data_IF_016703135881
#
_entry.id   IF_016703135881
#
_cell.length_a   1.000
_cell.length_b   1.000
_cell.length_c   1.000
_cell.angle_alpha   90.00
_cell.angle_beta   90.00
_cell.angle_gamma   90.00
#
_symmetry.space_group_name_H-M   'P 1'
#
loop_
_entity.id
_entity.type
_entity.pdbx_description
1 polymer ?
#
# COMPACT_ATOMS: atom_id res chain seq x y z
N UNK A 1 27.63 19.00 54.02
CA UNK A 1 26.49 19.18 53.45
C UNK A 1 26.94 19.26 52.03
N UNK A 2 27.70 18.44 50.86
CA UNK A 2 27.79 18.64 49.31
C UNK A 2 27.74 17.38 48.85
N UNK A 3 27.17 16.06 48.95
CA UNK A 3 27.49 14.95 48.48
C UNK A 3 25.92 14.44 47.58
N UNK A 4 24.69 15.11 48.48
CA UNK A 4 23.68 14.23 48.36
C UNK A 4 22.69 15.31 46.90
N UNK A 5 23.27 16.18 46.25
CA UNK A 5 22.58 16.63 45.30
C UNK A 5 23.15 15.91 44.12
N UNK A 6 24.13 14.74 44.26
CA UNK A 6 23.82 14.30 42.42
C UNK A 6 23.09 13.15 42.86
N UNK A 7 22.62 12.66 43.11
CA UNK A 7 21.37 11.52 42.77
C UNK A 7 20.30 11.81 42.38
N UNK A 8 19.63 12.97 42.34
CA UNK A 8 18.32 13.15 41.62
C UNK A 8 17.97 13.49 40.67
N UNK A 9 19.31 13.48 39.76
CA UNK A 9 19.27 13.68 38.00
C UNK A 9 18.99 12.64 37.42
N UNK A 10 19.52 11.51 37.84
CA UNK A 10 19.09 10.16 37.08
C UNK A 10 17.87 9.84 36.79
N UNK A 11 16.89 10.51 37.29
CA UNK A 11 15.23 9.66 37.77
C UNK A 11 13.83 10.79 36.66
N UNK A 12 14.96 11.29 35.52
CA UNK A 12 14.21 12.47 34.73
C UNK A 12 14.44 12.31 33.80
N UNK A 13 14.95 11.44 33.25
CA UNK A 13 14.50 11.12 31.46
C UNK A 13 13.50 10.49 31.17
N UNK A 14 12.45 10.51 31.70
CA UNK A 14 10.84 10.15 30.87
C UNK A 14 11.07 10.33 29.79
N UNK A 15 11.13 9.58 29.23
CA UNK A 15 11.32 9.16 27.27
C UNK A 15 9.82 10.02 27.68
N UNK A 16 9.60 11.64 27.33
CA UNK A 16 8.43 12.10 26.28
C UNK A 16 9.26 11.18 24.91
N UNK A 17 8.33 10.18 24.48
CA UNK A 17 8.80 9.95 22.98
C UNK A 17 8.07 11.19 22.60
N UNK A 18 8.66 12.26 22.14
CA UNK A 18 8.14 13.12 20.83
C UNK A 18 7.09 12.32 20.19
N UNK A 19 6.47 13.00 19.39
CA UNK A 19 5.71 12.28 17.96
C UNK A 19 6.33 11.96 16.91
N UNK A 20 6.87 11.19 16.40
CA UNK A 20 7.50 10.91 15.44
C UNK A 20 7.13 10.88 14.32
N UNK A 21 7.25 11.48 13.08
CA UNK A 21 6.17 11.67 11.98
C UNK A 21 7.64 11.21 10.76
N UNK A 22 7.21 9.73 10.29
CA UNK A 22 7.87 9.67 9.05
C UNK A 22 7.05 9.62 7.65
N UNK A 23 7.79 10.12 6.80
CA UNK A 23 7.30 9.81 5.32
C UNK A 23 7.39 9.20 4.83
N UNK A 24 6.51 8.70 3.82
CA UNK A 24 6.24 7.02 2.99
C UNK A 24 6.06 7.78 1.64
N UNK A 25 6.65 7.46 0.66
CA UNK A 25 6.06 7.54 -0.87
C UNK A 25 5.81 6.48 -2.02
N UNK A 26 5.43 5.45 -1.78
CA UNK A 26 4.86 4.03 -2.68
C UNK A 26 4.00 4.59 -4.00
N UNK A 27 3.15 3.44 -4.38
CA UNK A 27 1.91 3.81 -5.21
C UNK A 27 0.71 2.79 -4.12
N UNK A 28 -0.20 3.69 -4.81
CA UNK A 28 -1.20 3.44 -4.03
C UNK A 28 -2.28 3.54 -5.33
N UNK A 29 -3.77 2.14 -4.98
CA UNK A 29 -4.42 1.87 -5.72
C UNK A 29 -5.87 2.17 -5.32
N UNK A 30 -7.11 2.22 -5.56
CA UNK A 30 -8.21 2.59 -5.52
C UNK A 30 -9.10 1.17 -6.31
N UNK A 31 -9.97 1.08 -5.29
CA UNK A 31 -11.17 -0.14 -6.17
C UNK A 31 -11.93 0.31 -5.40
N UNK A 32 -13.04 0.72 -6.64
CA UNK A 32 -14.37 1.16 -6.40
C UNK A 32 -15.67 0.60 -6.15
N UNK A 33 -15.58 -0.48 -5.73
CA UNK A 33 -16.36 -1.40 -5.37
C UNK A 33 -16.87 -2.70 -6.18
N UNK A 34 -16.54 -2.90 -7.06
CA UNK A 34 -16.82 -3.46 -8.25
C UNK A 34 -17.72 -3.12 -9.22
N UNK A 35 -17.85 -1.59 -9.35
CA UNK A 35 -18.50 -1.20 -10.80
C UNK A 35 -17.76 -0.80 -11.51
N UNK A 36 -16.64 -0.28 -11.44
CA UNK A 36 -15.48 0.01 -12.21
C UNK A 36 -14.27 -0.34 -12.06
N UNK A 37 -13.67 -0.91 -11.29
CA UNK A 37 -11.96 -2.12 -11.15
C UNK A 37 -11.76 -1.32 -10.57
N UNK A 38 -10.41 -1.53 -10.33
CA UNK A 38 -9.24 -1.05 -9.76
C UNK A 38 -8.54 -0.05 -10.75
N UNK A 39 -8.10 1.30 -10.24
CA UNK A 39 -7.46 2.15 -10.78
C UNK A 39 -5.89 2.01 -10.90
N UNK A 40 -5.00 2.13 -12.21
CA UNK A 40 -3.54 2.30 -11.84
C UNK A 40 -2.91 2.91 -10.69
N UNK A 41 -1.74 1.99 -10.65
CA UNK A 41 -1.37 3.05 -9.40
C UNK A 41 -1.03 4.14 -9.87
N UNK A 42 -1.15 5.08 -8.73
CA UNK A 42 -0.17 6.42 -8.49
C UNK A 42 0.54 6.69 -7.25
N UNK A 43 1.60 7.30 -7.63
CA UNK A 43 2.55 7.73 -6.65
C UNK A 43 1.80 8.50 -5.06
N UNK A 44 1.77 8.44 -4.12
CA UNK A 44 1.53 8.97 -3.01
C UNK A 44 1.91 9.26 -1.99
N UNK A 45 2.08 10.07 -1.38
CA UNK A 45 2.61 10.72 -0.09
C UNK A 45 1.83 10.86 0.90
N UNK A 46 2.95 9.96 2.26
CA UNK A 46 1.87 9.49 3.41
C UNK A 46 2.38 9.74 4.57
N UNK A 47 2.40 10.77 5.56
CA UNK A 47 2.75 11.07 6.68
C UNK A 47 2.27 9.92 8.07
N UNK A 48 3.26 9.30 8.84
CA UNK A 48 2.55 8.37 9.71
C UNK A 48 3.57 8.61 11.03
N UNK A 49 2.52 9.33 11.71
CA UNK A 49 3.20 9.83 13.20
C UNK A 49 2.67 8.76 14.24
N UNK A 50 3.70 8.47 14.89
CA UNK A 50 3.84 7.34 15.94
C UNK A 50 3.66 8.83 17.18
N UNK A 51 2.92 8.42 18.20
CA UNK A 51 2.98 8.62 19.67
C UNK A 51 2.10 8.28 20.79
N UNK A 52 2.18 7.82 21.99
CA UNK A 52 1.51 7.23 22.83
C UNK A 52 1.03 5.65 22.65
N UNK A 53 1.84 5.20 21.97
CA UNK A 53 1.34 3.48 21.65
C UNK A 53 0.12 3.84 19.95
N UNK A 54 0.05 4.50 19.82
CA UNK A 54 -0.86 5.05 18.79
C UNK A 54 -0.28 5.39 17.25
N UNK A 55 -0.85 5.61 16.70
CA UNK A 55 -0.46 6.44 14.99
C UNK A 55 -1.49 7.27 14.27
N UNK A 56 -0.95 8.68 13.69
CA UNK A 56 -2.07 9.03 13.07
C UNK A 56 -0.93 9.13 11.94
N UNK A 57 -2.41 8.52 10.84
CA UNK A 57 -1.75 8.29 9.42
C UNK A 57 -2.74 9.33 8.69
N UNK A 58 -1.81 10.21 7.63
CA UNK A 58 -1.99 11.29 7.19
C UNK A 58 -1.23 11.23 5.21
N UNK A 59 -2.43 10.57 4.89
CA UNK A 59 -2.44 10.74 3.20
C UNK A 59 -2.66 12.08 2.41
N UNK A 60 -1.40 12.21 1.44
CA UNK A 60 -1.72 14.14 1.23
C UNK A 60 -1.85 13.64 -0.44
N UNK A 61 -2.16 15.32 -0.47
CA UNK A 61 -3.21 15.15 -2.13
C UNK A 61 -3.67 13.85 -2.71
N UNK A 62 -4.49 13.22 -2.01
CA UNK A 62 -5.48 12.65 -2.80
C UNK A 62 -6.26 12.61 -3.79
N UNK A 63 -6.03 12.33 -5.21
CA UNK A 63 -6.71 12.33 -6.26
C UNK A 63 -7.00 10.73 -6.72
N UNK A 64 -8.44 10.84 -6.84
CA UNK A 64 -8.23 9.72 -7.42
C UNK A 64 -8.75 9.75 -8.94
N UNK A 65 -8.51 8.97 -10.24
CA UNK A 65 -8.34 9.07 -11.30
C UNK A 65 -9.68 7.70 -11.84
N UNK A 66 -10.30 7.99 -12.79
CA UNK A 66 -11.40 7.51 -13.40
C UNK A 66 -11.35 7.82 -14.99
N UNK A 67 -11.48 6.92 -15.62
CA UNK A 67 -11.70 6.49 -17.01
C UNK A 67 -12.58 8.26 -17.30
N UNK A 68 -13.55 8.27 -16.57
CA UNK A 68 -14.84 9.46 -17.00
C UNK A 68 -14.59 10.46 -15.98
N UNK A 69 -14.03 10.88 -14.97
CA UNK A 69 -13.71 11.84 -13.55
C UNK A 69 -12.68 11.85 -12.86
N UNK A 70 -11.85 12.89 -12.49
CA UNK A 70 -11.03 13.29 -11.74
C UNK A 70 -11.59 13.47 -10.43
N UNK A 71 -12.16 13.06 -9.26
CA UNK A 71 -12.12 13.41 -7.84
C UNK A 71 -10.75 13.79 -6.99
N UNK A 72 -10.73 14.86 -6.92
CA UNK A 72 -9.57 15.26 -5.68
C UNK A 72 -10.39 15.44 -4.73
N UNK A 73 -9.65 14.57 -3.58
CA UNK A 73 -10.22 14.64 -2.23
C UNK A 73 -9.75 15.41 -1.46
N UNK A 74 -8.74 15.91 -1.60
CA UNK A 74 -7.61 16.53 -0.62
C UNK A 74 -6.24 15.52 -0.20
N UNK A 75 -6.09 16.14 1.55
CA UNK A 75 -5.57 15.64 2.53
C UNK A 75 -6.82 14.74 3.03
N UNK A 76 -6.06 13.89 4.06
CA UNK A 76 -7.00 12.37 4.49
C UNK A 76 -6.10 12.55 5.64
N UNK A 77 -6.44 12.76 6.89
CA UNK A 77 -5.92 12.47 8.19
C UNK A 77 -6.57 11.67 9.13
N UNK A 78 -6.47 10.71 9.46
CA UNK A 78 -7.04 9.06 10.60
C UNK A 78 -6.12 9.44 11.76
N UNK A 79 -6.74 9.97 12.50
CA UNK A 79 -5.91 9.87 14.11
C UNK A 79 -6.22 8.70 14.96
N UNK A 80 -5.26 8.50 16.17
CA UNK A 80 -5.22 7.69 17.21
C UNK A 80 -6.11 6.01 16.99
N UNK A 81 -5.00 5.52 15.70
CA UNK A 81 -5.01 4.40 15.46
C UNK A 81 -4.24 3.57 16.83
N UNK A 82 -4.63 2.36 16.99
CA UNK A 82 -4.07 1.82 17.95
C UNK A 82 -2.55 0.78 17.51
N UNK A 83 -1.73 0.70 18.02
CA UNK A 83 -0.58 0.45 17.84
C UNK A 83 -0.53 -1.21 18.16
N UNK A 84 -0.25 -2.26 17.87
CA UNK A 84 0.12 -3.45 18.12
C UNK A 84 1.53 -4.15 17.76
N UNK A 85 2.57 -4.76 18.22
CA UNK A 85 3.48 -5.19 17.67
C UNK A 85 3.11 -6.68 17.10
N UNK A 86 3.87 -6.78 15.80
CA UNK A 86 3.55 -7.86 15.19
C UNK A 86 5.23 -8.47 14.54
N UNK A 87 5.97 -8.93 15.37
CA UNK A 87 6.98 -9.40 15.38
C UNK A 87 8.50 -8.19 14.88
N UNK A 88 8.78 -8.31 13.80
CA UNK A 88 10.12 -6.84 13.19
C UNK A 88 9.01 -5.70 12.59
N UNK A 89 7.59 -6.32 12.54
CA UNK A 89 6.75 -5.12 12.45
C UNK A 89 5.88 -4.47 13.86
N UNK A 90 5.20 -3.18 13.34
CA UNK A 90 4.22 -2.65 13.91
C UNK A 90 2.83 -2.72 13.04
N UNK A 91 1.91 -3.14 13.94
CA UNK A 91 0.35 -3.25 12.70
C UNK A 91 -0.03 -2.12 14.16
N UNK A 92 -1.15 -1.35 12.75
CA UNK A 92 -2.05 -0.79 13.35
C UNK A 92 -3.60 -1.18 12.80
N UNK A 93 -4.63 -0.75 13.52
CA UNK A 93 -5.94 -0.60 13.10
C UNK A 93 -6.97 -0.11 13.19
N UNK A 94 -8.23 0.65 12.76
CA UNK A 94 -8.88 1.40 13.73
C UNK A 94 -10.23 1.81 12.54
N UNK A 95 -10.84 2.31 13.34
CA UNK A 95 -12.19 3.02 12.86
C UNK A 95 -12.39 4.42 13.22
N UNK A 96 -12.69 5.14 12.82
CA UNK A 96 -12.76 6.87 13.41
C UNK A 96 -13.50 7.67 11.82
N UNK A 97 -13.56 9.12 12.21
CA UNK A 97 -14.19 9.89 11.39
C UNK A 97 -12.59 10.72 10.91
N UNK A 98 -12.14 10.52 9.64
CA UNK A 98 -11.13 10.81 8.83
C UNK A 98 -11.64 12.57 9.06
N UNK A 99 -10.38 13.59 9.05
CA UNK A 99 -10.31 14.65 8.73
C UNK A 99 -9.83 15.21 7.49
N UNK A 100 -11.07 15.68 6.47
CA UNK A 100 -10.68 16.04 5.32
C UNK A 100 -10.23 17.50 5.10
N UNK A 101 -8.92 18.00 4.21
CA UNK A 101 -8.57 19.27 3.99
C UNK A 101 -7.90 19.12 2.79
N UNK A 102 -8.25 20.86 2.37
CA UNK A 102 -7.91 21.10 1.05
C UNK A 102 -6.32 20.56 0.70
N UNK A 103 -6.33 19.79 -0.44
CA UNK A 103 -4.95 19.90 -1.11
C UNK A 103 -4.70 20.96 -1.58
N UNK A 104 -2.95 20.56 -1.91
CA UNK A 104 -2.15 21.95 -2.49
C UNK A 104 -1.47 21.47 -3.79
N UNK A 105 -2.10 20.44 -4.15
CA UNK A 105 -1.57 20.38 -5.75
C UNK A 105 -2.38 21.52 -6.88
N UNK A 106 -1.35 21.81 -7.79
CA UNK A 106 -1.88 22.70 -9.16
C UNK A 106 -2.58 22.22 -10.20
N UNK A 107 -3.40 22.85 -10.73
CA UNK A 107 -4.74 22.67 -11.38
C UNK A 107 -6.04 21.96 -11.16
N UNK A 108 -5.78 21.90 -9.64
CA UNK A 108 -7.30 21.59 -9.77
C UNK A 108 -8.03 22.66 -8.35
N UNK A 109 -9.01 23.42 -8.82
CA UNK A 109 -10.43 24.14 -8.59
C UNK A 109 -10.88 23.76 -7.03
N UNK A 110 -11.48 22.64 -7.43
CA UNK A 110 -12.29 22.04 -6.83
C UNK A 110 -11.74 21.09 -5.66
N UNK A 111 -12.22 20.90 -4.69
CA UNK A 111 -11.55 19.74 -3.64
C UNK A 111 -12.70 19.26 -2.62
N UNK A 112 -12.71 17.41 -2.80
CA UNK A 112 -14.11 17.41 -1.84
C UNK A 112 -14.02 17.57 -0.50
N UNK A 113 -12.83 18.20 0.07
CA UNK A 113 -12.96 18.75 1.14
C UNK A 113 -13.57 19.80 1.85
N UNK A 114 -14.31 20.86 0.56
CA UNK A 114 -14.78 21.66 0.75
C UNK A 114 -16.18 21.30 0.51
N UNK A 115 -16.52 19.99 0.42
CA UNK A 115 -18.48 20.06 0.81
C UNK A 115 -18.58 19.03 2.05
N UNK A 116 -17.33 18.68 2.40
CA UNK A 116 -17.23 17.85 3.36
C UNK A 116 -15.97 17.80 4.36
N UNK A 117 -16.39 18.02 5.53
CA UNK A 117 -14.69 17.95 6.12
C UNK A 117 -13.96 16.67 7.07
N UNK A 118 -15.31 15.57 6.88
CA UNK A 118 -14.62 14.52 7.46
C UNK A 118 -15.17 13.17 6.60
N UNK A 119 -14.77 12.22 6.67
CA UNK A 119 -15.42 10.91 6.34
C UNK A 119 -15.57 9.89 7.25
N UNK A 120 -15.91 8.77 7.37
CA UNK A 120 -16.22 7.63 8.13
C UNK A 120 -15.17 6.62 7.58
N UNK A 121 -13.86 6.05 8.27
CA UNK A 121 -13.12 4.96 7.55
C UNK A 121 -12.63 3.56 8.43
N UNK A 122 -12.66 3.24 8.06
CA UNK A 122 -11.86 2.08 8.77
C UNK A 122 -10.30 2.14 7.65
N UNK A 123 -9.38 1.72 9.17
CA UNK A 123 -7.61 1.61 8.48
C UNK A 123 -7.43 0.28 9.04
N UNK A 124 -6.39 -0.50 8.15
CA UNK A 124 -5.78 -1.75 8.69
C UNK A 124 -4.60 -1.71 7.68
N UNK A 125 -2.86 -1.74 8.41
CA UNK A 125 -2.13 -1.76 8.19
C UNK A 125 -0.78 -2.17 8.77
N UNK A 126 0.66 -1.94 8.14
CA UNK A 126 1.53 -2.33 9.31
C UNK A 126 2.78 -1.36 8.44
N UNK A 127 3.94 -0.88 9.47
CA UNK A 127 4.90 -0.54 9.25
C UNK A 127 6.14 -0.38 10.11
N UNK A 128 7.43 -0.30 9.15
CA UNK A 128 8.87 -0.44 9.45
C UNK A 128 9.11 1.13 9.50
N UNK A 129 10.21 1.21 9.96
CA UNK A 129 11.24 2.25 9.56
C UNK A 129 11.33 2.73 8.10
N UNK A 130 11.02 2.13 7.21
CA UNK A 130 11.58 2.09 5.78
C UNK A 130 10.09 1.84 4.83
N UNK A 131 9.11 0.74 5.62
CA UNK A 131 7.71 0.86 4.66
C UNK A 131 6.73 0.94 5.75
N UNK A 132 5.97 1.23 4.77
CA UNK A 132 4.13 1.25 5.21
C UNK A 132 3.43 0.85 3.84
N UNK A 133 2.62 -0.18 4.38
CA UNK A 133 1.12 -0.50 3.64
C UNK A 133 0.21 -0.64 4.65
N UNK A 134 -0.65 -0.30 4.12
CA UNK A 134 -2.48 -0.31 4.43
C UNK A 134 -3.61 -0.13 3.34
N UNK A 135 -4.77 -0.24 4.12
CA UNK A 135 -5.45 -0.95 3.58
C UNK A 135 -6.78 0.33 3.99
N UNK A 136 -7.23 1.37 3.50
CA UNK A 136 -8.26 2.01 4.04
C UNK A 136 -9.66 1.45 3.15
N UNK A 137 -10.97 1.60 4.14
CA UNK A 137 -12.46 0.90 3.60
C UNK A 137 -13.47 2.76 4.14
N UNK A 138 -13.71 2.82 3.00
CA UNK A 138 -14.49 4.35 3.12
C UNK A 138 -15.79 3.72 2.51
N UNK A 139 -16.74 4.59 2.52
CA UNK A 139 -17.98 5.02 2.32
C UNK A 139 -18.26 6.57 1.35
N UNK A 140 -18.12 6.62 -0.19
CA UNK A 140 -18.14 8.26 -0.46
C UNK A 140 -19.73 8.54 -0.67
N UNK A 141 -20.49 9.09 -0.35
CA UNK A 141 -22.27 9.40 -0.33
C UNK A 141 -22.66 9.10 -1.53
N UNK A 142 -21.74 9.45 -3.36
CA UNK A 142 -22.38 9.60 -3.90
C UNK A 142 -22.01 8.51 -4.81
N UNK A 143 -20.97 7.97 -4.18
CA UNK A 143 -19.98 7.10 -4.88
C UNK A 143 -19.77 5.45 -4.82
N UNK A 144 -20.49 5.26 -3.43
CA UNK A 144 -20.44 3.84 -2.58
C UNK A 144 -18.84 3.70 -2.03
N UNK A 145 -19.08 2.32 -1.84
CA UNK A 145 -17.99 1.59 -1.25
C UNK A 145 -16.53 1.90 -1.78
N UNK A 146 -15.13 2.01 -1.41
CA UNK A 146 -14.12 2.60 -1.68
C UNK A 146 -13.13 1.70 -0.75
N UNK A 147 -12.13 1.40 -1.82
CA UNK A 147 -10.76 0.46 -0.94
C UNK A 147 -9.42 1.23 -1.29
N UNK A 148 -8.94 1.46 -0.35
CA UNK A 148 -8.04 2.08 -0.83
C UNK A 148 -6.89 1.25 -0.75
N UNK A 149 -5.45 1.03 -1.15
CA UNK A 149 -4.07 -0.03 -0.78
C UNK A 149 -3.28 0.69 -0.62
N UNK A 150 -2.35 1.05 -0.35
CA UNK A 150 -0.80 1.82 -0.45
C UNK A 150 0.05 1.07 0.08
N UNK A 151 1.23 0.89 -0.22
CA UNK A 151 2.38 0.08 -0.37
C UNK A 151 2.56 -1.40 -1.14
N UNK A 152 4.05 -1.54 -1.25
CA UNK A 152 4.00 -3.32 -2.03
C UNK A 152 3.39 -4.18 -1.13
N UNK A 153 2.07 -4.71 -0.71
CA UNK A 153 1.88 -5.92 -0.49
C UNK A 153 2.62 -6.98 -0.85
N UNK A 154 3.56 -7.45 -0.32
CA UNK A 154 3.94 -9.01 -0.34
C UNK A 154 3.15 -9.77 -0.04
N UNK A 155 2.69 -10.18 -1.70
CA UNK A 155 2.01 -11.06 -1.96
C UNK A 155 2.60 -12.31 -1.88
N UNK A 156 2.80 -13.21 -0.61
CA UNK A 156 2.60 -14.95 -0.27
C UNK A 156 1.91 -15.54 -1.21
N UNK A 157 1.80 -15.01 -2.33
CA UNK A 157 1.16 -16.13 -3.26
C UNK A 157 2.06 -16.12 -4.43
N UNK A 158 2.78 -17.24 -4.84
CA UNK A 158 3.20 -17.26 -6.18
C UNK A 158 3.04 -16.77 -6.93
N UNK A 159 3.59 -15.88 -7.44
CA UNK A 159 3.22 -15.28 -9.04
C UNK A 159 2.99 -16.05 -9.89
N UNK A 160 2.08 -16.39 -10.43
CA UNK A 160 2.06 -17.35 -11.43
C UNK A 160 3.15 -16.34 -12.57
N UNK A 161 3.99 -16.81 -12.89
CA UNK A 161 5.02 -16.73 -14.05
C UNK A 161 4.41 -16.21 -15.27
N UNK A 162 4.13 -15.25 -15.46
CA UNK A 162 3.59 -14.71 -16.93
C UNK A 162 4.55 -15.53 -18.03
N UNK A 163 4.08 -16.67 -18.41
CA UNK A 163 4.50 -17.04 -20.02
C UNK A 163 3.90 -16.46 -20.78
N UNK A 164 5.20 -15.52 -21.00
CA UNK A 164 4.75 -14.75 -22.77
C UNK A 164 5.36 -16.42 -23.24
N UNK A 165 4.19 -16.42 -24.37
CA UNK A 165 4.27 -17.34 -25.63
C UNK A 165 6.24 -17.35 -26.48
N UNK A 166 6.91 -17.68 -25.65
CA UNK A 166 8.27 -17.93 -26.22
C UNK A 166 7.79 -19.25 -27.65
N UNK A 167 8.24 -19.14 -28.69
CA UNK A 167 8.16 -19.97 -29.58
C UNK A 167 8.61 -21.56 -28.61
N UNK A 168 8.04 -22.13 -28.73
CA UNK A 168 7.96 -23.13 -27.74
C UNK A 168 9.18 -24.09 -28.11
N UNK A 169 10.16 -23.88 -27.26
CA UNK A 169 11.92 -24.62 -27.43
C UNK A 169 11.49 -25.77 -27.71
N UNK A 170 11.68 -26.64 -28.47
CA UNK A 170 12.33 -28.06 -28.83
C UNK A 170 13.53 -28.36 -28.20
N UNK A 171 13.72 -29.74 -27.39
CA UNK A 171 14.59 -30.84 -27.23
C UNK A 171 14.24 -32.01 -27.46
N UNK A 172 15.51 -32.84 -27.63
CA UNK A 172 15.52 -33.99 -27.60
C UNK A 172 15.07 -34.33 -26.37
N UNK A 173 15.23 -35.89 -26.31
CA UNK A 173 15.35 -36.65 -24.31
C UNK A 173 16.58 -36.49 -24.64
N UNK A 174 17.73 -36.32 -25.22
CA UNK A 174 19.26 -35.92 -24.49
C UNK A 174 19.80 -35.07 -24.07
N UNK A 175 18.52 -33.61 -24.02
CA UNK A 175 18.64 -32.45 -23.64
C UNK A 175 19.08 -31.12 -24.96
N UNK A 176 19.70 -31.68 -25.86
CA UNK A 176 19.86 -30.68 -27.37
C UNK A 176 18.77 -30.09 -28.23
N UNK A 177 18.53 -28.97 -27.42
CA UNK A 177 17.46 -27.90 -28.92
C UNK A 177 17.98 -28.32 -29.81
N UNK A 178 16.82 -27.96 -30.25
CA UNK A 178 16.15 -28.49 -31.79
C UNK A 178 15.56 -26.54 -32.40
N UNK A 179 15.64 -26.15 -33.04
CA UNK A 179 15.16 -24.92 -34.09
C UNK A 179 14.05 -25.33 -34.45
N UNK A 180 13.29 -26.07 -35.07
CA UNK A 180 12.02 -26.77 -35.07
C UNK A 180 11.65 -28.18 -34.67
N UNK A 181 10.04 -28.67 -34.42
CA UNK A 181 9.96 -30.07 -33.93
C UNK A 181 9.80 -30.88 -35.55
N UNK A 182 10.77 -32.03 -35.61
CA UNK A 182 10.75 -32.90 -36.70
C UNK A 182 9.42 -32.93 -36.98
N UNK A 183 9.01 -33.59 -38.54
CA UNK A 183 7.99 -33.44 -38.82
C UNK A 183 7.28 -35.31 -38.76
N UNK A 184 8.33 -36.48 -38.54
CA UNK A 184 8.10 -37.34 -38.81
C UNK A 184 9.07 -38.23 -37.40
N UNK A 185 8.68 -38.96 -36.90
CA UNK A 185 9.26 -40.14 -35.78
C UNK A 185 9.96 -39.17 -34.77
N UNK A 186 9.84 -39.81 -33.48
CA UNK A 186 10.59 -39.89 -32.46
C UNK A 186 9.77 -39.05 -31.26
N UNK A 187 10.62 -38.87 -29.89
CA UNK A 187 10.27 -38.69 -28.73
C UNK A 187 10.69 -36.98 -28.85
N UNK A 188 9.85 -36.16 -28.55
CA UNK A 188 10.46 -34.64 -27.86
C UNK A 188 9.76 -34.25 -26.88
N UNK A 189 10.98 -32.80 -25.86
CA UNK A 189 10.43 -32.20 -25.60
C UNK A 189 10.16 -30.52 -26.10
N UNK A 190 8.53 -30.50 -26.23
CA UNK A 190 8.14 -28.63 -27.07
C UNK A 190 7.69 -28.55 -25.81
N UNK A 191 8.10 -27.27 -25.08
CA UNK A 191 7.86 -26.44 -24.30
C UNK A 191 7.52 -26.98 -22.56
N UNK A 192 8.25 -27.33 -22.29
CA UNK A 192 7.88 -28.92 -21.01
C UNK A 192 7.59 -30.15 -21.20
N UNK A 193 6.70 -30.02 -22.50
CA UNK A 193 5.82 -31.68 -22.61
C UNK A 193 6.01 -32.70 -23.11
N UNK A 194 6.31 -34.06 -22.89
CA UNK A 194 6.71 -34.94 -24.00
C UNK A 194 5.45 -34.79 -25.13
N UNK A 195 6.14 -34.80 -26.20
CA UNK A 195 5.68 -35.10 -27.41
C UNK A 195 6.03 -36.21 -28.42
N UNK A 196 5.05 -36.84 -28.84
CA UNK A 196 5.19 -38.29 -29.65
C UNK A 196 5.16 -37.56 -30.91
N UNK A 197 5.95 -37.48 -32.28
CA UNK A 197 5.73 -37.46 -33.87
C UNK A 197 5.89 -38.90 -34.40
#
# INVERSE_FOLDING_TARGET
>A
MKHFLLLIFAALLGLSAGAQTHTYTDNLVVDLGGKTGTTAPITATVYLTEHDGKVDLELRNFVFKTPTVNTAVGHIKLSDLTVTEDGDKKRFSGKGKAKLTRGDLPGYFFWMSSLMSSLDMEADGYFTADSLNFALDFTVPFQGKMKVKYGQWTTTGVQTAVSAPADEAVYTLGGRRLEALPARGGVYIVGGRKVVR
#
